data_IF_013280718612
#
_entry.id   IF_013280718612
#
_cell.length_a   1.000
_cell.length_b   1.000
_cell.length_c   1.000
_cell.angle_alpha   90.00
_cell.angle_beta   90.00
_cell.angle_gamma   90.00
#
_symmetry.space_group_name_H-M   'P 1'
#
loop_
_entity.id
_entity.type
_entity.pdbx_description
1 polymer ?
#
# COMPACT_ATOMS: atom_id res chain seq x y z
N UNK A 1 -80.98 51.85 -39.50
CA UNK A 1 -80.38 51.65 -37.97
C UNK A 1 -79.58 50.95 -38.29
N UNK A 2 -77.97 50.77 -37.98
CA UNK A 2 -77.11 49.67 -38.84
C UNK A 2 -75.95 49.57 -38.13
N UNK A 3 -75.96 49.12 -36.60
CA UNK A 3 -75.09 49.23 -35.72
C UNK A 3 -73.29 48.46 -36.12
N UNK A 4 -72.38 48.69 -36.55
CA UNK A 4 -71.15 48.18 -36.63
C UNK A 4 -70.32 48.35 -35.31
N UNK A 5 -70.07 46.44 -35.43
CA UNK A 5 -69.60 46.31 -34.16
C UNK A 5 -67.74 46.16 -34.28
N UNK A 6 -66.93 47.60 -33.91
CA UNK A 6 -65.42 47.29 -34.11
C UNK A 6 -64.69 46.02 -33.10
N UNK A 7 -64.15 45.08 -33.72
CA UNK A 7 -63.18 44.70 -32.79
C UNK A 7 -61.77 44.96 -32.90
N UNK A 8 -61.45 45.07 -31.38
CA UNK A 8 -59.97 45.59 -30.64
C UNK A 8 -59.45 44.44 -30.74
N UNK A 9 -58.17 44.86 -31.98
CA UNK A 9 -57.23 43.53 -31.70
C UNK A 9 -55.92 44.12 -30.70
N UNK A 10 -55.78 43.29 -29.55
CA UNK A 10 -55.27 43.63 -28.60
C UNK A 10 -53.43 43.43 -28.87
N UNK A 11 -52.30 43.71 -29.31
CA UNK A 11 -51.18 43.34 -29.19
C UNK A 11 -50.32 42.47 -28.35
N UNK A 12 -49.96 41.65 -28.50
CA UNK A 12 -48.80 40.62 -28.10
C UNK A 12 -47.78 41.00 -27.55
N UNK A 13 -47.89 41.20 -26.05
CA UNK A 13 -46.14 41.80 -26.13
C UNK A 13 -45.28 40.39 -25.87
N UNK A 14 -44.35 40.57 -26.81
CA UNK A 14 -42.98 39.57 -27.05
C UNK A 14 -42.23 39.94 -25.85
N UNK A 15 -42.10 38.35 -25.10
CA UNK A 15 -41.03 38.98 -23.91
C UNK A 15 -39.81 38.51 -24.19
N UNK A 16 -38.90 39.50 -23.93
CA UNK A 16 -37.32 39.39 -23.82
C UNK A 16 -36.89 38.09 -23.48
N UNK A 17 -36.06 37.92 -24.26
CA UNK A 17 -35.14 35.88 -24.49
C UNK A 17 -34.73 35.83 -23.14
N UNK A 18 -34.34 34.87 -22.55
CA UNK A 18 -33.97 34.84 -21.22
C UNK A 18 -32.38 35.18 -21.11
N UNK A 19 -31.99 35.30 -20.14
CA UNK A 19 -30.65 35.45 -20.13
C UNK A 19 -29.79 34.09 -19.91
N UNK A 20 -28.48 34.03 -20.76
CA UNK A 20 -27.52 33.24 -20.97
C UNK A 20 -27.07 32.98 -19.69
N UNK A 21 -27.65 31.71 -19.50
CA UNK A 21 -26.92 31.08 -18.19
C UNK A 21 -25.34 31.00 -17.67
N UNK A 22 -25.28 31.17 -16.49
CA UNK A 22 -23.49 31.49 -16.40
C UNK A 22 -22.62 30.06 -16.52
N UNK A 23 -21.78 30.13 -17.65
CA UNK A 23 -21.10 29.23 -17.70
C UNK A 23 -20.16 28.92 -16.74
N UNK A 24 -20.70 27.88 -15.86
CA UNK A 24 -19.88 27.30 -14.67
C UNK A 24 -18.43 26.83 -15.22
N UNK A 25 -17.39 27.69 -14.76
CA UNK A 25 -15.92 26.66 -15.08
C UNK A 25 -15.69 25.81 -14.02
N UNK A 26 -15.30 24.41 -14.41
CA UNK A 26 -14.96 23.69 -13.01
C UNK A 26 -13.51 24.09 -12.93
N UNK A 27 -13.57 23.67 -11.42
CA UNK A 27 -12.45 23.82 -10.31
C UNK A 27 -11.34 23.81 -10.91
N UNK A 28 -10.23 24.05 -11.08
CA UNK A 28 -8.38 23.34 -11.77
C UNK A 28 -8.40 22.55 -10.82
N UNK A 29 -8.17 21.34 -11.59
CA UNK A 29 -7.88 19.99 -11.07
C UNK A 29 -6.40 19.92 -10.90
N UNK A 30 -5.92 19.81 -9.64
CA UNK A 30 -4.56 20.23 -8.99
C UNK A 30 -4.21 19.51 -8.90
N UNK A 31 -2.95 18.96 -10.33
CA UNK A 31 -2.00 17.74 -9.88
C UNK A 31 -0.86 17.85 -9.47
N UNK A 32 -1.17 16.79 -7.87
CA UNK A 32 0.45 17.35 -7.21
C UNK A 32 1.76 17.21 -8.23
N UNK A 33 2.53 17.93 -8.40
CA UNK A 33 3.78 17.81 -9.14
C UNK A 33 4.81 17.03 -8.85
N UNK A 34 5.24 16.75 -10.16
CA UNK A 34 6.17 14.84 -9.92
C UNK A 34 7.46 15.62 -8.84
N UNK A 35 7.54 16.96 -9.00
CA UNK A 35 8.77 17.49 -8.01
C UNK A 35 8.82 17.38 -6.73
N UNK A 36 6.95 17.61 -6.18
CA UNK A 36 6.49 16.99 -4.73
C UNK A 36 6.78 15.76 -4.28
N UNK A 37 6.18 14.94 -4.93
CA UNK A 37 6.32 14.03 -4.43
C UNK A 37 7.72 12.88 -4.61
N UNK A 38 8.53 13.82 -5.38
CA UNK A 38 10.45 13.39 -5.51
C UNK A 38 10.37 14.04 -3.91
N UNK A 39 10.12 14.79 -3.47
CA UNK A 39 10.35 15.89 -2.58
C UNK A 39 10.48 15.21 -1.13
N UNK A 40 9.05 14.06 -1.38
CA UNK A 40 8.44 13.41 0.40
C UNK A 40 9.60 12.59 1.03
N UNK A 41 9.73 12.67 2.06
CA UNK A 41 10.96 11.53 2.87
C UNK A 41 9.47 11.47 4.04
N UNK A 42 9.88 10.39 3.93
CA UNK A 42 9.02 9.78 5.53
C UNK A 42 9.94 8.50 5.96
N UNK A 43 9.87 8.54 7.30
CA UNK A 43 10.65 7.08 7.80
C UNK A 43 9.58 6.51 8.32
N UNK A 44 9.11 5.04 8.70
CA UNK A 44 8.56 4.21 8.84
C UNK A 44 9.26 3.10 9.68
N UNK A 45 9.03 3.01 10.95
CA UNK A 45 9.41 1.88 11.87
C UNK A 45 8.40 1.08 11.85
N UNK A 46 8.81 0.10 11.37
CA UNK A 46 8.26 -1.63 11.23
C UNK A 46 8.92 -2.52 12.14
N UNK A 47 8.02 -3.13 12.87
CA UNK A 47 8.11 -4.12 13.29
C UNK A 47 7.47 -5.90 13.21
N UNK A 48 8.17 -6.70 12.65
CA UNK A 48 7.62 -7.80 12.17
C UNK A 48 7.81 -8.78 12.83
N UNK A 49 6.92 -10.12 13.68
CA UNK A 49 6.96 -10.64 14.25
C UNK A 49 6.20 -11.96 13.17
N UNK A 50 6.57 -13.03 13.75
CA UNK A 50 5.38 -14.09 13.55
C UNK A 50 5.69 -14.93 14.65
N UNK A 51 4.22 -16.04 14.95
CA UNK A 51 4.04 -16.41 16.19
C UNK A 51 4.57 -15.86 17.32
N UNK A 52 4.44 -14.77 17.64
CA UNK A 52 5.31 -14.15 18.86
C UNK A 52 6.60 -13.74 19.01
N UNK A 53 6.74 -14.52 17.63
CA UNK A 53 8.66 -14.20 18.04
C UNK A 53 9.16 -12.65 16.79
N UNK A 54 10.25 -12.27 17.55
CA UNK A 54 10.27 -11.02 16.54
C UNK A 54 11.14 -11.45 15.45
N UNK A 55 11.09 -11.52 14.40
CA UNK A 55 12.02 -11.23 12.89
C UNK A 55 12.94 -10.58 13.26
N UNK A 56 12.30 -9.29 12.64
CA UNK A 56 12.78 -7.85 12.50
C UNK A 56 11.92 -6.75 13.47
N UNK A 57 12.66 -5.57 13.59
CA UNK A 57 12.47 -4.29 13.84
C UNK A 57 13.55 -3.02 13.78
N UNK A 58 12.92 -1.98 12.69
CA UNK A 58 13.79 -1.32 12.51
C UNK A 58 13.01 -0.02 11.54
N UNK A 59 13.78 1.26 11.59
CA UNK A 59 13.39 2.47 10.73
C UNK A 59 13.92 2.03 9.39
N UNK A 60 12.76 2.42 8.22
CA UNK A 60 12.47 2.33 6.70
C UNK A 60 12.45 3.64 6.13
N UNK A 61 13.67 4.09 5.50
CA UNK A 61 13.68 5.46 5.13
C UNK A 61 13.30 5.24 3.97
N UNK A 62 12.15 6.40 3.55
CA UNK A 62 11.86 6.29 2.09
C UNK A 62 12.46 8.12 1.59
N UNK A 63 12.47 7.79 0.35
CA UNK A 63 12.97 9.41 -0.63
C UNK A 63 12.33 9.55 -1.58
N UNK A 64 11.59 9.83 -1.87
CA UNK A 64 10.62 10.30 -3.36
C UNK A 64 10.34 8.79 -3.62
N UNK A 65 11.37 8.00 -4.89
CA UNK A 65 10.33 6.73 -5.59
C UNK A 65 12.00 5.88 -5.16
N UNK A 66 12.78 6.13 -4.33
CA UNK A 66 13.37 5.21 -3.69
C UNK A 66 12.56 4.65 -2.65
N UNK A 67 12.28 3.06 -3.11
CA UNK A 67 11.93 2.36 -2.13
C UNK A 67 12.78 1.82 -0.97
N UNK A 68 12.72 1.57 0.33
CA UNK A 68 13.36 0.82 1.16
C UNK A 68 13.33 -0.24 1.40
N UNK A 69 14.32 -0.88 1.38
CA UNK A 69 14.38 -2.49 0.98
C UNK A 69 15.65 -3.50 2.76
N UNK A 70 14.89 -4.34 2.85
CA UNK A 70 15.53 -4.82 3.72
C UNK A 70 15.28 -6.54 3.46
N UNK A 71 16.36 -7.13 3.46
CA UNK A 71 17.22 -8.61 3.27
C UNK A 71 17.67 -9.17 4.34
N UNK A 72 17.20 -9.79 5.17
CA UNK A 72 18.29 -11.31 6.39
C UNK A 72 17.84 -12.37 5.98
N UNK A 73 19.17 -12.99 5.49
CA UNK A 73 19.36 -14.91 5.58
C UNK A 73 19.55 -15.24 6.74
N UNK A 74 19.74 -16.11 7.40
CA UNK A 74 19.93 -17.25 8.38
C UNK A 74 20.08 -18.07 8.16
N UNK A 75 21.17 -18.97 8.28
CA UNK A 75 21.12 -20.56 7.83
C UNK A 75 21.84 -21.21 9.18
N UNK A 76 21.04 -22.03 9.71
CA UNK A 76 21.71 -22.70 10.87
C UNK A 76 21.93 -24.00 11.14
N UNK A 77 22.52 -24.57 11.95
CA UNK A 77 22.57 -26.76 11.89
C UNK A 77 21.53 -26.98 12.39
N UNK A 78 21.38 -28.45 11.36
CA UNK A 78 19.97 -28.89 12.05
C UNK A 78 19.90 -29.61 13.56
N UNK A 79 18.58 -29.35 13.67
CA UNK A 79 18.36 -29.71 14.86
C UNK A 79 17.99 -31.05 15.31
N UNK A 80 18.14 -32.07 14.08
CA UNK A 80 17.87 -33.49 14.40
C UNK A 80 19.18 -34.56 14.09
N UNK A 81 19.49 -35.11 14.82
CA UNK A 81 20.87 -35.59 14.42
C UNK A 81 20.39 -37.28 13.59
N UNK A 82 19.95 -36.72 12.62
CA UNK A 82 19.16 -37.84 10.91
C UNK A 82 20.57 -38.34 10.78
N UNK A 83 20.92 -39.75 11.51
CA UNK A 83 21.67 -40.30 10.44
C UNK A 83 22.15 -40.18 9.33
N UNK A 84 23.66 -39.87 9.13
CA UNK A 84 23.99 -39.32 7.97
C UNK A 84 24.41 -40.80 7.20
N UNK A 85 23.46 -40.95 5.66
CA UNK A 85 24.16 -41.78 5.20
C UNK A 85 24.43 -40.87 3.73
N UNK A 86 24.40 -39.62 3.05
CA UNK A 86 24.88 -39.20 2.33
C UNK A 86 24.72 -37.18 2.12
N UNK A 87 24.51 -36.50 3.12
CA UNK A 87 24.59 -35.00 2.95
C UNK A 87 25.31 -34.58 4.13
N UNK A 88 26.79 -34.56 4.07
CA UNK A 88 27.48 -33.74 5.15
C UNK A 88 27.05 -32.43 5.45
N UNK A 89 26.71 -31.66 4.89
CA UNK A 89 26.03 -30.22 4.39
C UNK A 89 24.74 -29.58 4.27
N UNK A 90 23.79 -29.93 5.00
CA UNK A 90 22.89 -29.60 5.14
C UNK A 90 22.18 -28.61 5.90
N UNK A 91 22.45 -27.50 5.73
CA UNK A 91 22.00 -26.12 6.74
C UNK A 91 20.39 -25.56 6.63
N UNK A 92 20.13 -25.86 7.73
CA UNK A 92 18.26 -24.89 7.91
C UNK A 92 18.41 -23.73 7.88
N UNK A 93 17.85 -23.30 6.44
CA UNK A 93 18.29 -21.61 6.18
C UNK A 93 16.41 -21.33 6.11
N UNK A 94 16.54 -20.17 6.58
CA UNK A 94 15.76 -18.63 6.77
C UNK A 94 15.90 -16.96 5.56
N UNK A 95 14.77 -16.88 5.07
CA UNK A 95 15.09 -15.13 4.83
C UNK A 95 13.60 -14.71 4.99
N UNK A 96 14.31 -12.91 5.63
CA UNK A 96 13.21 -12.46 5.67
C UNK A 96 13.87 -11.34 4.21
N UNK A 97 11.95 -11.09 3.83
CA UNK A 97 12.68 -9.88 2.86
C UNK A 97 11.31 -8.50 3.08
N UNK A 98 11.73 -7.19 2.97
CA UNK A 98 10.78 -6.26 2.78
C UNK A 98 11.14 -5.28 1.93
N UNK A 99 10.01 -5.13 1.24
CA UNK A 99 10.30 -3.69 0.50
C UNK A 99 8.91 -2.72 1.09
N UNK A 100 9.85 -1.56 1.11
CA UNK A 100 8.31 -0.58 1.36
C UNK A 100 8.76 0.62 0.36
N UNK A 101 7.67 0.86 -0.31
CA UNK A 101 7.85 1.89 -1.55
C UNK A 101 6.26 3.11 -1.35
N UNK A 102 6.82 4.29 -1.68
CA UNK A 102 5.35 5.01 -2.11
C UNK A 102 5.20 4.64 -3.10
N UNK A 103 3.43 4.94 -3.26
CA UNK A 103 2.72 4.63 -4.29
C UNK A 103 2.01 5.67 -4.41
N UNK A 104 1.80 5.88 -5.58
CA UNK A 104 0.75 7.50 -6.52
C UNK A 104 -0.60 6.66 -6.65
N UNK A 105 -1.52 7.08 -6.63
CA UNK A 105 -2.60 6.50 -6.78
C UNK A 105 -3.61 7.89 -7.80
N UNK A 106 -3.07 8.89 -8.31
CA UNK A 106 -3.53 9.96 -9.33
C UNK A 106 -4.24 11.00 -8.27
N UNK A 107 -4.63 11.78 -9.39
CA UNK A 107 -5.18 13.42 -8.04
C UNK A 107 -4.30 13.61 -6.95
N UNK A 108 -3.64 14.05 -6.92
CA UNK A 108 -2.44 13.92 -5.35
C UNK A 108 -2.89 12.96 -4.49
N UNK A 109 -3.15 11.79 -4.59
CA UNK A 109 -3.32 10.89 -3.65
C UNK A 109 -1.92 9.98 -3.44
N UNK A 110 -1.03 10.00 -1.98
CA UNK A 110 -0.57 8.50 -1.75
C UNK A 110 -0.26 8.07 -1.15
N UNK A 111 -0.10 6.82 -0.88
CA UNK A 111 0.17 5.92 -0.21
C UNK A 111 1.41 5.10 0.05
N UNK A 112 1.28 3.63 0.41
CA UNK A 112 2.56 3.36 0.98
C UNK A 112 2.10 1.63 0.49
N UNK A 113 3.16 1.05 -0.33
CA UNK A 113 3.41 -0.33 -0.24
C UNK A 113 4.17 -0.85 0.00
N UNK A 114 3.98 -1.91 1.49
CA UNK A 114 4.52 -3.31 1.80
C UNK A 114 4.72 -4.14 1.16
N UNK A 115 6.00 -4.93 0.53
CA UNK A 115 5.85 -6.22 0.28
C UNK A 115 6.74 -7.06 1.26
N UNK A 116 6.16 -8.25 2.09
CA UNK A 116 6.96 -9.18 3.24
C UNK A 116 7.30 -10.27 2.32
N UNK A 117 8.10 -10.59 2.25
CA UNK A 117 8.30 -12.30 2.14
C UNK A 117 8.99 -12.72 3.12
N UNK A 118 8.93 -13.95 4.10
CA UNK A 118 9.25 -14.87 5.04
C UNK A 118 9.04 -16.37 4.51
N UNK A 119 10.51 -17.00 4.37
CA UNK A 119 10.49 -18.50 4.13
C UNK A 119 11.47 -18.51 5.20
N UNK A 120 10.44 -19.37 5.69
CA UNK A 120 10.65 -20.86 7.13
C UNK A 120 11.35 -22.49 6.50
N UNK A 121 11.89 -22.88 7.08
CA UNK A 121 11.48 -24.51 7.24
C UNK A 121 10.53 -24.69 7.56
N UNK A 122 9.81 -25.54 6.91
CA UNK A 122 8.87 -26.87 7.41
C UNK A 122 9.31 -27.22 8.75
N UNK A 123 7.89 -27.54 9.58
CA UNK A 123 7.69 -28.06 10.57
C UNK A 123 7.39 -29.55 10.14
N UNK A 124 8.11 -30.20 9.80
CA UNK A 124 7.89 -31.42 9.24
C UNK A 124 8.82 -32.48 9.79
N UNK A 125 7.93 -33.46 10.52
CA UNK A 125 8.86 -34.50 11.86
C UNK A 125 9.70 -35.31 11.07
N UNK A 126 10.65 -35.65 11.56
CA UNK A 126 11.96 -36.54 11.02
C UNK A 126 12.74 -36.23 9.67
N UNK A 127 13.44 -36.73 8.88
CA UNK A 127 14.33 -36.89 8.64
C UNK A 127 13.99 -36.62 7.16
N UNK A 128 13.16 -36.73 6.07
CA UNK A 128 12.31 -36.21 5.00
C UNK A 128 11.98 -35.26 4.79
N UNK A 129 12.00 -33.99 5.79
CA UNK A 129 11.63 -32.26 5.63
C UNK A 129 12.63 -32.11 5.69
N UNK A 130 14.33 -32.19 5.53
CA UNK A 130 15.16 -31.14 5.43
C UNK A 130 15.17 -30.26 4.60
N UNK A 131 14.96 -30.43 3.25
CA UNK A 131 14.72 -29.55 2.15
C UNK A 131 13.09 -28.38 2.10
N UNK A 132 11.92 -29.00 2.83
CA UNK A 132 11.09 -28.47 2.93
C UNK A 132 10.90 -27.19 3.53
N UNK A 133 10.56 -26.44 2.63
CA UNK A 133 10.71 -24.90 3.00
C UNK A 133 8.85 -24.53 3.49
N UNK A 134 8.45 -23.61 3.88
CA UNK A 134 7.09 -22.40 3.84
C UNK A 134 7.67 -21.23 3.59
N UNK A 135 6.88 -20.78 2.87
CA UNK A 135 6.71 -19.14 2.22
C UNK A 135 5.91 -18.44 2.87
N UNK A 136 5.69 -17.25 3.33
CA UNK A 136 4.38 -16.44 3.44
C UNK A 136 4.98 -15.33 3.01
N UNK A 137 4.22 -14.67 2.31
CA UNK A 137 3.80 -13.50 1.20
C UNK A 137 2.86 -12.49 2.05
N UNK A 138 3.18 -11.28 2.18
CA UNK A 138 1.81 -9.92 2.40
C UNK A 138 2.65 -9.13 1.28
N UNK A 139 1.75 -8.96 0.38
CA UNK A 139 1.44 -7.29 -0.16
C UNK A 139 0.37 -6.50 0.15
N UNK A 140 0.46 -5.15 0.91
CA UNK A 140 -0.67 -4.72 1.13
C UNK A 140 0.06 -3.31 1.23
N UNK A 141 -1.17 -2.21 0.81
CA UNK A 141 -1.17 -1.02 0.26
C UNK A 141 -1.92 -0.22 1.50
N UNK A 142 -1.58 1.00 2.28
CA UNK A 142 -1.90 2.00 3.33
C UNK A 142 -1.86 3.13 3.03
N UNK A 143 -2.14 4.18 3.58
CA UNK A 143 -1.82 5.45 4.16
C UNK A 143 -1.70 5.94 5.79
N UNK A 144 -0.62 6.25 5.29
CA UNK A 144 -0.17 6.95 7.21
C UNK A 144 0.21 8.17 7.31
N UNK A 145 -0.53 8.42 8.08
CA UNK A 145 -0.06 10.05 8.37
C UNK A 145 0.88 10.42 9.26
N UNK A 146 1.79 11.48 9.73
CA UNK A 146 2.73 11.42 10.55
C UNK A 146 2.10 11.28 11.46
N UNK A 147 3.21 10.69 12.64
CA UNK A 147 2.94 9.92 13.85
C UNK A 147 2.12 8.74 14.47
N UNK A 148 0.99 8.43 12.74
CA UNK A 148 -0.09 7.53 13.01
C UNK A 148 0.83 6.41 13.26
N UNK A 149 -0.08 5.14 13.19
CA UNK A 149 0.32 3.69 13.55
C UNK A 149 -0.82 2.58 13.07
N UNK A 150 -0.49 1.95 12.33
CA UNK A 150 -1.26 0.68 11.56
C UNK A 150 -0.50 -0.43 12.15
N UNK A 151 -1.51 -1.76 11.98
CA UNK A 151 -1.04 -2.84 12.03
C UNK A 151 -1.61 -3.82 11.05
N UNK A 152 -0.88 -4.66 10.34
CA UNK A 152 -1.11 -5.45 9.40
C UNK A 152 -0.81 -7.41 9.87
N UNK A 153 -1.89 -7.69 9.63
CA UNK A 153 -1.82 -9.33 9.89
C UNK A 153 -2.08 -10.52 8.58
N UNK A 154 -1.20 -11.16 8.60
CA UNK A 154 -0.91 -11.99 7.48
C UNK A 154 -0.97 -13.61 7.92
N UNK A 155 -0.58 -14.50 6.92
CA UNK A 155 -1.01 -16.41 7.32
C UNK A 155 0.46 -16.26 8.22
N UNK A 156 0.37 -17.45 8.44
CA UNK A 156 1.41 -18.22 9.51
C UNK A 156 1.62 -17.44 11.05
N UNK A 157 1.04 -16.93 11.30
CA UNK A 157 0.73 -15.55 11.97
C UNK A 157 1.76 -14.75 12.33
N UNK A 158 1.96 -14.06 10.91
CA UNK A 158 2.65 -12.61 10.66
C UNK A 158 1.80 -11.78 11.19
N UNK A 159 2.60 -10.99 11.70
CA UNK A 159 2.09 -9.35 11.94
C UNK A 159 3.03 -8.31 12.40
N UNK A 160 2.58 -7.26 10.88
CA UNK A 160 3.23 -6.34 11.30
C UNK A 160 3.29 -5.13 11.88
N UNK A 161 3.42 -4.04 12.26
CA UNK A 161 3.38 -2.93 13.29
C UNK A 161 3.91 -2.11 11.95
N UNK A 162 3.54 -0.87 11.99
CA UNK A 162 3.83 0.18 10.93
C UNK A 162 3.27 1.80 11.80
N UNK A 163 4.44 2.92 12.02
CA UNK A 163 4.75 3.55 12.69
C UNK A 163 5.55 4.94 11.91
N UNK A 164 4.59 5.84 10.90
CA UNK A 164 5.27 6.85 10.44
C UNK A 164 5.84 7.73 11.81
N UNK A 165 7.05 8.44 11.60
CA UNK A 165 7.44 9.32 12.50
C UNK A 165 7.38 10.72 12.12
N UNK A 166 7.20 11.04 10.67
CA UNK A 166 7.63 12.35 10.01
C UNK A 166 6.52 12.01 8.45
#
# INVERSE_FOLDING_TARGET
MMTWLVLAVAPAAVLPPPPPAPVRVPPPIFQESRDELLSRKATIEVDIRAGGQELWSGPMRLAGRVPATFSRQKSDAPADDCAAEENRYSGVRSSLSVNLSLMSYGAGKSGFRLTVNWDRPADVNGCGGRDASRSVGLTQTFNLEPGQETSLTGDGGLTIRLRRRD
#
